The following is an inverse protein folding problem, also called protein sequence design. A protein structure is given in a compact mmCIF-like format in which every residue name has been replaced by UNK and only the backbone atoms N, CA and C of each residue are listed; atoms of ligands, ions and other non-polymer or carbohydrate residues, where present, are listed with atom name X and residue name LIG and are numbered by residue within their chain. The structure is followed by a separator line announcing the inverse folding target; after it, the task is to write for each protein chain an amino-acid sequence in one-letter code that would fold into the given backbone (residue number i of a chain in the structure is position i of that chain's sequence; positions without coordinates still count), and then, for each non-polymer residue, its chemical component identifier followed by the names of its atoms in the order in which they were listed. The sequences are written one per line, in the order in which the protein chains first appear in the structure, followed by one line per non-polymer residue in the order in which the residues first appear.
data_IF_671222249696
#
_entry.id   IF_671222249696
#
_cell.length_a   1.000
_cell.length_b   1.000
_cell.length_c   1.000
_cell.angle_alpha   90.00
_cell.angle_beta   90.00
_cell.angle_gamma   90.00
#
_symmetry.space_group_name_H-M   'P 1'
#
loop_
_entity.id
_entity.type
_entity.pdbx_description
1 polymer ?
#
# COMPACT_ATOMS: atom_id res chain seq x y z
N UNK A 1 38.80 -31.24 -58.35
CA UNK A 1 38.27 -30.62 -59.05
C UNK A 1 37.57 -29.65 -58.62
N UNK A 2 38.09 -28.27 -58.98
CA UNK A 2 37.09 -26.96 -59.70
C UNK A 2 35.88 -26.74 -59.27
N UNK A 3 35.75 -26.23 -58.66
CA UNK A 3 36.20 -24.54 -59.02
C UNK A 3 34.74 -24.04 -59.74
N UNK A 4 35.23 -22.14 -58.71
CA UNK A 4 34.27 -20.86 -59.36
C UNK A 4 33.31 -20.54 -58.36
N UNK A 5 33.13 -19.87 -57.74
CA UNK A 5 33.61 -18.51 -58.12
C UNK A 5 32.62 -17.43 -58.91
N UNK A 6 31.57 -16.19 -58.39
CA UNK A 6 31.60 -15.26 -58.40
C UNK A 6 30.75 -14.03 -57.44
N UNK A 7 31.63 -13.35 -57.35
CA UNK A 7 31.36 -11.94 -55.99
C UNK A 7 30.36 -11.46 -57.23
N UNK A 8 29.30 -10.59 -56.21
CA UNK A 8 29.41 -8.90 -56.92
C UNK A 8 28.63 -8.47 -55.40
N UNK A 9 30.07 -6.96 -55.48
CA UNK A 9 29.91 -6.00 -55.33
C UNK A 9 28.93 -5.60 -55.68
N UNK A 10 28.07 -4.28 -54.28
CA UNK A 10 27.44 -3.49 -54.46
C UNK A 10 27.46 -2.56 -53.55
N UNK A 11 28.26 -1.10 -54.61
CA UNK A 11 28.49 -0.19 -53.56
C UNK A 11 27.18 1.08 -53.14
N UNK A 12 27.43 1.76 -52.64
CA UNK A 12 26.30 2.63 -52.29
C UNK A 12 26.40 3.88 -51.96
N UNK A 13 25.70 4.79 -52.89
CA UNK A 13 25.40 6.33 -52.73
C UNK A 13 24.44 6.73 -54.25
N UNK A 14 23.65 7.81 -54.02
CA UNK A 14 24.41 9.07 -53.99
C UNK A 14 23.72 9.73 -53.12
N UNK A 15 24.09 10.84 -52.88
CA UNK A 15 24.05 12.08 -52.04
C UNK A 15 23.43 12.94 -52.51
N UNK A 16 21.94 13.50 -52.14
CA UNK A 16 21.04 14.31 -52.21
C UNK A 16 21.04 15.20 -51.32
N UNK A 17 22.01 17.00 -51.52
CA UNK A 17 22.41 17.98 -50.77
C UNK A 17 20.98 18.61 -51.12
N UNK A 18 20.07 18.68 -50.36
CA UNK A 18 19.39 20.09 -50.86
C UNK A 18 19.71 21.33 -49.48
N UNK A 19 20.28 22.48 -50.37
CA UNK A 19 20.30 23.72 -50.09
C UNK A 19 18.54 24.11 -49.36
N UNK A 20 18.30 24.98 -48.54
CA UNK A 20 17.81 25.46 -47.99
C UNK A 20 17.87 27.07 -47.72
N UNK A 21 17.10 27.89 -47.95
CA UNK A 21 18.06 29.64 -47.40
C UNK A 21 17.92 30.09 -46.38
N UNK A 22 18.85 30.58 -45.56
CA UNK A 22 18.85 30.63 -44.63
C UNK A 22 17.66 32.20 -43.74
N UNK A 23 16.79 31.58 -42.60
CA UNK A 23 16.12 32.46 -42.19
C UNK A 23 16.82 32.92 -40.67
N UNK A 24 17.39 33.80 -40.46
CA UNK A 24 17.68 34.58 -38.93
C UNK A 24 16.91 34.67 -38.16
N UNK A 25 17.00 33.70 -37.20
CA UNK A 25 16.45 33.40 -35.55
C UNK A 25 17.09 34.57 -34.66
N UNK A 26 16.10 35.86 -34.32
CA UNK A 26 16.39 36.51 -33.57
C UNK A 26 16.87 35.94 -32.02
N UNK A 27 17.98 36.84 -31.34
CA UNK A 27 18.76 36.30 -30.48
C UNK A 27 17.85 35.74 -28.96
N UNK A 28 18.30 34.32 -28.81
CA UNK A 28 17.70 34.15 -27.91
C UNK A 28 17.56 34.98 -26.67
N UNK A 29 16.89 35.81 -26.04
CA UNK A 29 16.84 36.31 -24.40
C UNK A 29 16.96 35.14 -23.75
N UNK A 30 17.75 35.61 -22.63
CA UNK A 30 18.37 34.74 -21.94
C UNK A 30 17.21 34.50 -20.59
N UNK A 31 17.02 33.54 -20.28
CA UNK A 31 15.39 33.48 -19.09
C UNK A 31 16.17 34.18 -17.26
N UNK A 32 15.99 35.79 -17.64
CA UNK A 32 15.49 35.99 -16.36
C UNK A 32 14.59 35.03 -14.87
N UNK A 33 15.68 34.18 -14.42
CA UNK A 33 15.10 33.54 -13.50
C UNK A 33 14.25 34.13 -12.11
N UNK A 34 13.02 34.74 -12.48
CA UNK A 34 12.26 35.14 -11.66
C UNK A 34 12.16 34.24 -10.83
N UNK A 35 12.65 34.00 -9.83
CA UNK A 35 12.42 33.08 -8.51
C UNK A 35 11.39 33.83 -7.89
N UNK A 36 10.09 34.17 -8.53
CA UNK A 36 8.99 34.14 -7.70
C UNK A 36 8.74 32.77 -6.64
N UNK A 37 9.10 33.30 -5.28
CA UNK A 37 8.20 31.94 -4.47
C UNK A 37 6.96 31.80 -4.31
N UNK A 38 7.22 30.19 -4.55
CA UNK A 38 5.24 30.60 -4.82
C UNK A 38 4.86 30.85 -2.99
N UNK A 39 3.70 31.26 -3.20
CA UNK A 39 3.17 32.08 -2.51
C UNK A 39 2.46 30.70 -1.34
N UNK A 40 3.49 30.65 0.17
CA UNK A 40 3.28 29.61 1.19
C UNK A 40 1.44 29.84 0.97
N UNK A 41 1.14 28.76 0.89
CA UNK A 41 -1.02 28.62 0.45
C UNK A 41 -0.72 28.25 2.41
N UNK A 42 -1.42 28.99 3.08
CA UNK A 42 -1.70 28.55 4.61
C UNK A 42 -2.68 27.67 4.19
N UNK A 43 -2.37 26.51 5.06
CA UNK A 43 -3.22 25.16 5.32
C UNK A 43 -4.55 25.42 5.91
N UNK A 44 -4.78 26.33 6.50
CA UNK A 44 -5.72 26.79 7.47
C UNK A 44 -6.96 27.70 6.26
N UNK A 45 -6.28 27.89 5.38
CA UNK A 45 -7.58 28.42 4.62
C UNK A 45 -7.59 27.84 3.94
N UNK A 46 -7.73 26.56 3.62
CA UNK A 46 -8.26 25.55 2.37
C UNK A 46 -8.68 24.34 3.70
N UNK A 47 -8.52 24.33 4.06
CA UNK A 47 -9.04 22.74 4.90
C UNK A 47 -9.65 23.14 6.49
N UNK A 48 -10.85 22.87 6.47
CA UNK A 48 -11.67 22.92 7.53
C UNK A 48 -11.12 22.08 8.75
N UNK A 49 -10.59 20.72 8.25
CA UNK A 49 -10.19 19.40 9.15
C UNK A 49 -9.20 20.18 9.68
N UNK A 50 -8.03 20.88 9.15
CA UNK A 50 -6.74 21.30 9.53
C UNK A 50 -7.18 22.11 10.77
N UNK A 51 -7.96 23.20 10.67
CA UNK A 51 -8.43 24.43 11.38
C UNK A 51 -8.76 23.44 12.95
N UNK A 52 -9.94 22.40 12.53
CA UNK A 52 -10.25 21.83 13.55
C UNK A 52 -9.15 20.82 14.65
N UNK A 53 -7.89 20.33 14.25
CA UNK A 53 -7.05 19.90 14.56
C UNK A 53 -6.22 20.98 15.55
N UNK A 54 -6.09 22.15 15.02
CA UNK A 54 -5.16 23.30 15.55
C UNK A 54 -5.76 23.62 16.76
N UNK A 55 -7.05 23.46 16.57
CA UNK A 55 -7.48 24.23 18.00
C UNK A 55 -8.18 23.41 19.43
N UNK A 56 -8.29 21.65 18.27
CA UNK A 56 -8.39 20.74 19.30
C UNK A 56 -6.85 20.52 20.24
N UNK A 57 -5.77 20.02 19.63
CA UNK A 57 -4.71 19.17 19.98
C UNK A 57 -3.59 20.56 20.12
N UNK A 58 -4.29 21.95 20.51
CA UNK A 58 -3.14 22.72 21.06
C UNK A 58 -2.35 22.40 21.93
N UNK A 59 -2.50 21.65 22.68
CA UNK A 59 -1.22 21.00 23.69
C UNK A 59 -0.50 20.23 23.12
N UNK A 60 -0.74 19.41 22.49
CA UNK A 60 -0.32 18.23 21.85
C UNK A 60 0.71 18.78 20.78
N UNK A 61 0.50 19.68 20.38
CA UNK A 61 1.05 20.48 18.42
C UNK A 61 2.37 20.33 18.61
N UNK A 62 3.02 20.81 19.52
CA UNK A 62 4.33 20.77 19.98
C UNK A 62 5.15 19.24 20.00
N UNK A 63 4.28 18.28 20.72
CA UNK A 63 5.15 16.68 20.38
C UNK A 63 5.21 16.36 19.22
N UNK A 64 4.41 16.73 18.38
CA UNK A 64 5.07 16.33 17.07
C UNK A 64 6.07 17.23 16.25
N UNK A 65 7.39 17.07 16.00
CA UNK A 65 8.22 18.05 15.38
C UNK A 65 7.52 18.30 14.33
N UNK A 66 8.14 19.68 13.71
CA UNK A 66 7.87 20.58 12.08
C UNK A 66 8.32 19.36 11.33
N UNK A 67 7.63 19.13 9.90
CA UNK A 67 8.59 18.93 8.99
C UNK A 67 7.97 16.98 8.70
N UNK A 68 8.83 16.43 7.85
CA UNK A 68 8.19 15.04 7.73
C UNK A 68 8.00 13.72 9.05
N UNK A 69 7.18 13.35 9.27
CA UNK A 69 6.81 12.68 10.47
C UNK A 69 7.59 11.31 9.86
N UNK A 70 8.47 10.76 10.76
CA UNK A 70 9.21 9.52 10.29
C UNK A 70 9.41 8.54 11.60
N UNK A 71 9.48 7.44 11.40
CA UNK A 71 9.07 6.38 12.46
C UNK A 71 9.42 6.82 13.81
N UNK A 72 10.58 7.65 14.32
CA UNK A 72 11.50 7.88 15.20
C UNK A 72 10.87 8.83 16.33
N UNK A 73 10.12 9.95 15.49
CA UNK A 73 9.70 11.26 16.02
C UNK A 73 7.89 10.56 16.17
N UNK A 74 7.88 9.74 15.76
CA UNK A 74 6.26 9.27 15.28
C UNK A 74 5.69 8.42 16.99
N UNK A 75 6.96 7.74 17.20
CA UNK A 75 7.25 6.49 18.50
C UNK A 75 7.34 7.55 19.72
N UNK A 76 8.46 8.41 19.37
CA UNK A 76 8.72 9.25 20.87
C UNK A 76 7.35 10.28 21.04
N UNK A 77 6.80 10.61 20.19
CA UNK A 77 5.54 10.98 20.25
C UNK A 77 4.49 10.78 21.25
N UNK A 78 4.52 9.25 20.80
CA UNK A 78 3.75 8.03 21.13
C UNK A 78 4.09 8.02 22.77
N UNK A 79 4.99 7.78 23.11
CA UNK A 79 5.38 7.91 24.64
C UNK A 79 5.49 9.07 24.89
N UNK A 80 5.01 10.33 24.44
CA UNK A 80 5.29 11.38 25.87
C UNK A 80 3.71 11.87 25.44
N UNK A 81 3.10 11.57 24.63
CA UNK A 81 1.26 10.80 24.99
C UNK A 81 0.97 9.83 26.14
N UNK A 82 1.54 8.69 25.75
CA UNK A 82 1.12 7.69 27.23
C UNK A 82 1.97 8.22 28.25
N UNK A 83 3.17 8.95 28.74
CA UNK A 83 3.41 9.69 30.13
C UNK A 83 2.50 10.82 30.82
N UNK A 84 2.02 11.58 29.66
CA UNK A 84 1.02 12.23 29.61
C UNK A 84 -0.59 11.79 30.37
N UNK A 85 -0.39 10.13 30.34
CA UNK A 85 -1.82 9.60 30.89
C UNK A 85 -2.79 9.32 29.76
N UNK A 86 -1.94 9.44 28.94
CA UNK A 86 -3.29 9.07 27.74
C UNK A 86 -3.09 7.18 27.50
N UNK A 87 -3.86 6.53 27.53
CA UNK A 87 -4.45 5.20 27.17
C UNK A 87 -3.81 4.89 25.75
N UNK A 88 -3.38 3.56 25.90
CA UNK A 88 -2.51 3.58 23.59
C UNK A 88 -3.74 3.33 22.75
N UNK A 89 -4.54 3.35 23.07
CA UNK A 89 -6.07 3.37 22.10
C UNK A 89 -6.25 5.46 21.84
N UNK A 90 -6.40 5.88 22.78
CA UNK A 90 -6.41 7.33 22.67
C UNK A 90 -5.03 7.92 21.94
N UNK A 91 -4.00 7.77 22.63
CA UNK A 91 -2.54 8.23 21.96
C UNK A 91 -2.45 7.60 20.69
N UNK A 92 -2.50 6.74 20.32
CA UNK A 92 -2.81 6.40 18.74
C UNK A 92 -3.18 7.70 17.66
N UNK A 93 -4.77 7.80 18.04
CA UNK A 93 -5.80 8.36 17.62
C UNK A 93 -4.92 10.17 17.85
N UNK A 94 -5.12 10.56 18.37
CA UNK A 94 -4.25 11.34 18.59
C UNK A 94 -2.93 11.73 18.08
N UNK A 95 -2.14 11.16 18.05
CA UNK A 95 -0.64 10.85 17.45
C UNK A 95 -1.28 10.60 15.28
N UNK A 96 -2.15 10.48 15.53
CA UNK A 96 -2.77 10.40 13.73
C UNK A 96 -3.36 11.83 13.41
N UNK A 97 -3.77 12.78 14.26
CA UNK A 97 -4.53 13.73 14.09
C UNK A 97 -3.13 14.55 14.16
N UNK A 98 -1.81 14.51 14.30
CA UNK A 98 -0.85 15.12 14.94
C UNK A 98 -0.23 14.75 13.53
N UNK A 99 -0.24 13.42 12.77
CA UNK A 99 0.74 13.15 11.94
C UNK A 99 -0.44 13.74 10.41
N UNK A 100 -1.31 13.57 10.35
CA UNK A 100 -2.73 14.53 9.38
C UNK A 100 -1.86 15.73 9.10
N UNK A 101 -2.09 16.86 10.28
CA UNK A 101 -1.75 17.87 10.31
C UNK A 101 -0.76 18.41 9.55
N UNK A 102 0.81 17.66 9.64
CA UNK A 102 2.01 17.45 9.31
C UNK A 102 2.34 17.28 7.91
N UNK A 103 1.24 16.23 7.76
CA UNK A 103 1.33 15.92 6.38
C UNK A 103 0.49 17.27 5.13
N UNK A 104 -0.67 17.62 5.64
CA UNK A 104 -1.44 18.39 5.04
C UNK A 104 -0.34 19.92 4.80
N UNK A 105 0.59 20.14 5.75
CA UNK A 105 1.74 21.52 5.61
C UNK A 105 2.75 20.84 4.39
N UNK A 106 3.08 19.64 4.88
CA UNK A 106 3.78 19.20 3.56
C UNK A 106 3.41 18.93 2.49
N UNK A 107 2.21 18.80 1.84
CA UNK A 107 1.39 18.21 0.52
C UNK A 107 1.39 20.08 0.26
N UNK A 108 0.05 20.51 0.68
CA UNK A 108 -0.75 21.44 0.33
C UNK A 108 0.82 22.99 0.48
N UNK A 109 1.58 23.05 1.21
CA UNK A 109 2.36 23.94 1.26
C UNK A 109 3.59 23.78 0.91
N UNK A 110 4.18 23.01 1.27
CA UNK A 110 5.66 22.48 0.64
C UNK A 110 5.65 21.72 -0.51
N UNK A 111 4.72 21.37 -1.28
CA UNK A 111 4.83 20.60 -2.23
C UNK A 111 5.19 18.82 -2.03
N UNK A 112 5.41 18.54 -0.94
CA UNK A 112 6.62 17.16 -0.77
C UNK A 112 6.33 16.43 -1.55
N UNK A 113 7.09 15.44 -1.57
CA UNK A 113 6.99 14.48 -2.94
C UNK A 113 5.90 13.69 -2.48
N UNK A 114 5.37 12.50 -3.52
CA UNK A 114 4.12 12.04 -3.32
C UNK A 114 4.61 10.75 -2.22
N UNK A 115 5.88 10.38 -2.19
CA UNK A 115 6.38 9.27 -1.28
C UNK A 115 6.88 9.99 -0.08
N UNK A 116 7.08 10.59 0.13
CA UNK A 116 6.68 11.24 1.89
C UNK A 116 5.63 10.90 2.29
N UNK A 117 4.56 11.73 1.61
CA UNK A 117 3.61 11.39 2.46
C UNK A 117 2.54 10.08 2.39
N UNK A 118 3.05 9.43 1.44
CA UNK A 118 2.59 7.60 1.23
C UNK A 118 3.17 7.09 2.29
N UNK A 119 4.90 6.87 2.23
CA UNK A 119 5.74 6.55 3.38
C UNK A 119 5.27 7.19 4.94
N UNK A 120 5.14 8.19 5.42
CA UNK A 120 5.15 8.75 6.57
C UNK A 120 3.58 8.09 7.20
N UNK A 121 2.83 8.08 6.22
CA UNK A 121 1.20 7.20 6.59
C UNK A 121 1.10 5.60 6.46
N UNK A 122 2.07 5.30 5.75
CA UNK A 122 2.05 3.78 5.91
C UNK A 122 3.20 3.65 7.16
N UNK A 123 4.05 4.05 7.58
CA UNK A 123 4.74 3.94 8.99
C UNK A 123 4.05 4.24 10.36
N UNK A 124 2.71 5.07 10.39
CA UNK A 124 1.52 5.39 11.06
C UNK A 124 0.91 4.19 11.40
N UNK A 125 0.78 3.75 10.20
CA UNK A 125 -0.19 2.02 10.11
C UNK A 125 0.47 1.27 10.63
N UNK A 126 1.81 0.99 10.31
CA UNK A 126 2.52 0.07 11.02
C UNK A 126 3.11 -0.12 11.71
N UNK A 127 3.47 1.27 13.07
CA UNK A 127 3.47 1.64 14.43
C UNK A 127 1.97 1.24 15.53
N UNK A 128 0.99 1.60 14.38
CA UNK A 128 -0.02 1.63 14.92
C UNK A 128 -0.83 -0.10 15.78
N UNK A 129 -0.52 -0.73 14.14
CA UNK A 129 -0.70 -2.17 14.00
C UNK A 129 0.46 -3.03 15.07
N UNK A 130 1.80 -2.35 15.07
CA UNK A 130 2.96 -3.23 15.87
C UNK A 130 2.16 -2.99 17.88
N UNK A 131 1.95 -1.98 17.71
CA UNK A 131 2.09 -1.30 18.99
C UNK A 131 0.49 -1.88 19.87
N UNK A 132 -0.75 -1.95 19.01
CA UNK A 132 -2.15 -2.98 19.40
C UNK A 132 -1.74 -4.07 19.29
N UNK A 133 -1.08 -5.20 18.30
CA UNK A 133 -1.07 -6.34 18.12
C UNK A 133 0.34 -6.92 19.79
N UNK A 134 1.00 -5.51 20.34
CA UNK A 134 1.70 -5.91 21.41
C UNK A 134 1.03 -5.74 22.69
N UNK A 135 -0.20 -4.75 23.05
CA UNK A 135 -0.87 -4.69 23.75
C UNK A 135 -1.82 -6.20 24.08
N UNK A 136 -2.32 -6.44 22.85
CA UNK A 136 -3.41 -7.42 22.53
C UNK A 136 -2.26 -8.99 23.03
N UNK A 137 -1.58 -9.16 22.79
CA UNK A 137 -0.71 -9.67 22.98
C UNK A 137 -0.47 -10.38 24.27
N UNK A 138 0.24 -9.28 24.97
CA UNK A 138 -0.09 -9.02 26.56
C UNK A 138 -0.72 -9.40 27.36
N UNK A 139 -1.57 -8.59 26.71
CA UNK A 139 -2.64 -8.98 27.85
C UNK A 139 -3.49 -10.57 27.84
N UNK A 140 -3.45 -11.00 26.54
CA UNK A 140 -4.12 -12.79 26.36
C UNK A 140 -2.83 -13.52 26.90
N UNK A 141 -1.81 -13.47 26.73
CA UNK A 141 -0.57 -13.80 27.21
C UNK A 141 -0.59 -14.34 29.29
N UNK A 142 -1.19 -13.04 29.66
CA UNK A 142 -1.26 -13.11 31.31
C UNK A 142 -2.44 -13.76 31.51
N UNK A 143 -3.92 -14.21 30.83
CA UNK A 143 -4.76 -15.28 30.92
C UNK A 143 -4.86 -16.57 30.35
N UNK A 144 -4.00 -16.78 29.31
CA UNK A 144 -4.17 -17.67 28.54
C UNK A 144 -2.69 -18.19 28.58
N UNK A 145 -1.54 -18.06 28.83
CA UNK A 145 0.12 -17.92 28.95
C UNK A 145 -0.24 -18.13 27.00
N UNK A 146 1.22 -18.30 26.72
CA UNK A 146 1.89 -17.97 25.18
C UNK A 146 1.34 -18.78 24.11
N UNK A 147 0.64 -19.02 22.75
CA UNK A 147 0.06 -20.23 21.82
C UNK A 147 1.72 -20.49 21.49
N UNK A 148 1.34 -22.59 21.14
CA UNK A 148 2.58 -23.28 21.27
C UNK A 148 1.85 -23.68 19.91
N UNK A 149 3.12 -24.47 19.55
CA UNK A 149 2.86 -25.02 18.36
C UNK A 149 2.88 -27.02 18.82
N UNK A 150 3.00 -27.72 17.76
CA UNK A 150 2.84 -28.94 18.50
C UNK A 150 3.61 -29.82 18.91
N UNK A 151 5.49 -29.24 18.93
CA UNK A 151 6.28 -29.80 19.88
C UNK A 151 6.61 -28.54 21.04
N UNK A 152 5.64 -27.64 21.04
CA UNK A 152 5.52 -26.80 22.27
C UNK A 152 6.31 -25.80 22.17
N UNK A 153 7.10 -25.12 20.81
CA UNK A 153 7.67 -24.24 20.36
C UNK A 153 6.90 -22.95 20.27
N UNK A 154 7.30 -22.15 20.68
CA UNK A 154 6.34 -20.08 20.10
C UNK A 154 6.04 -20.14 18.96
N UNK A 155 4.48 -20.02 18.99
CA UNK A 155 4.00 -20.18 17.48
C UNK A 155 4.01 -18.14 17.11
N UNK A 156 4.41 -17.79 15.78
CA UNK A 156 4.30 -16.61 15.23
C UNK A 156 3.83 -16.44 14.38
N UNK A 157 3.26 -14.93 15.10
CA UNK A 157 1.78 -14.38 13.96
C UNK A 157 2.27 -13.01 13.35
N UNK A 158 1.54 -13.09 11.74
CA UNK A 158 1.92 -12.00 11.21
C UNK A 158 0.29 -11.29 10.82
N UNK A 159 1.11 -9.93 11.08
CA UNK A 159 -0.22 -9.14 9.78
C UNK A 159 0.33 -8.83 8.91
N UNK A 160 -1.02 -9.15 7.66
CA UNK A 160 -0.15 -8.87 6.36
C UNK A 160 -1.41 -7.62 6.27
N UNK A 161 -0.34 -6.73 5.26
CA UNK A 161 -0.95 -5.58 5.35
C UNK A 161 -1.23 -5.74 3.31
N UNK A 162 -2.25 -5.45 3.08
CA UNK A 162 -2.70 -6.05 1.70
C UNK A 162 -2.60 -4.57 0.93
N UNK A 163 -2.98 -4.40 -0.78
CA UNK A 163 -2.68 -3.28 -1.34
C UNK A 163 -1.95 -1.84 -1.33
N UNK A 164 -2.42 -1.32 -0.72
CA UNK A 164 -1.46 0.40 -0.84
C UNK A 164 -0.74 0.49 0.82
N UNK A 165 -1.50 -0.10 1.23
CA UNK A 165 -0.59 -0.66 3.01
C UNK A 165 0.70 -1.66 2.96
N UNK A 166 0.36 -2.74 2.05
CA UNK A 166 1.38 -3.67 2.05
C UNK A 166 2.58 -3.07 0.44
N UNK A 167 2.26 -2.25 -0.28
CA UNK A 167 2.96 -1.74 -0.99
C UNK A 167 3.92 -0.40 -0.90
N UNK A 168 3.23 0.38 0.49
CA UNK A 168 3.93 1.42 1.21
C UNK A 168 3.60 2.47 0.45
N UNK A 169 2.23 2.54 0.12
CA UNK A 169 1.44 3.68 -1.28
C UNK A 169 0.17 3.90 -0.47
N UNK A 170 0.46 4.16 1.22
CA UNK A 170 -0.45 4.11 1.82
C UNK A 170 -1.49 5.68 1.32
N UNK A 171 -2.44 5.78 1.19
CA UNK A 171 -3.20 7.35 1.67
C UNK A 171 -3.68 7.86 2.66
N UNK A 172 -3.76 8.98 2.32
CA UNK A 172 -3.83 9.55 4.31
C UNK A 172 -5.05 9.43 4.42
N UNK A 173 -6.21 9.26 3.90
CA UNK A 173 -7.45 8.59 4.40
C UNK A 173 -7.75 7.87 3.84
N UNK A 174 -6.73 6.41 3.94
CA UNK A 174 -7.19 4.81 3.21
C UNK A 174 -7.75 3.81 4.44
N UNK A 175 -9.02 2.87 4.12
CA UNK A 175 -8.67 2.08 4.75
C UNK A 175 -7.59 0.59 4.57
N UNK A 176 -7.07 0.62 5.60
CA UNK A 176 -6.31 -0.61 5.99
C UNK A 176 -6.74 -1.64 5.36
N UNK A 177 -6.63 -2.96 4.32
CA UNK A 177 -6.68 -4.21 4.08
C UNK A 177 -5.82 -4.89 4.79
N UNK A 178 -6.39 -5.83 5.55
CA UNK A 178 -5.08 -6.64 6.38
C UNK A 178 -5.96 -8.03 6.73
N UNK A 179 -4.78 -8.84 6.38
CA UNK A 179 -5.24 -10.79 6.83
C UNK A 179 -4.56 -10.87 7.73
N UNK A 180 -5.17 -11.89 8.85
CA UNK A 180 -3.82 -12.05 9.81
C UNK A 180 -3.59 -13.75 9.69
N UNK A 181 -2.28 -13.96 10.06
CA UNK A 181 -1.59 -15.65 9.99
C UNK A 181 -1.26 -15.40 11.05
N UNK A 182 -1.33 -16.83 11.59
CA UNK A 182 -0.22 -17.69 12.35
C UNK A 182 0.50 -19.34 11.98
N UNK A 183 1.45 -19.14 12.57
CA UNK A 183 2.11 -20.36 12.30
C UNK A 183 1.84 -21.94 11.89
N UNK A 184 1.55 -22.44 13.66
CA UNK A 184 1.09 -23.48 13.83
C UNK A 184 -0.31 -23.91 14.53
N UNK A 185 -0.83 -24.53 14.44
CA UNK A 185 -2.55 -24.64 15.01
C UNK A 185 -1.89 -25.81 16.33
N UNK A 186 -2.17 -25.45 17.21
CA UNK A 186 -2.31 -25.98 18.83
C UNK A 186 -3.02 -25.31 20.10
N UNK A 187 -2.10 -25.52 21.23
CA UNK A 187 -2.86 -24.90 21.97
C UNK A 187 -1.77 -23.73 23.16
N UNK A 188 -2.51 -22.90 23.50
CA UNK A 188 -1.42 -21.54 24.83
C UNK A 188 -1.38 -22.67 25.38
N UNK A 189 0.27 -22.27 26.57
CA UNK A 189 0.80 -23.04 27.32
C UNK A 189 -0.55 -22.77 28.61
N UNK A 190 -1.33 -22.20 29.18
CA UNK A 190 -2.16 -21.88 29.93
C UNK A 190 -1.05 -21.13 31.05
N UNK A 191 -1.57 -20.82 31.50
CA UNK A 191 -1.60 -19.92 32.90
C UNK A 191 -0.58 -20.74 33.82
N UNK A 192 0.33 -20.15 35.11
CA UNK A 192 1.36 -21.08 35.90
C UNK A 192 0.50 -22.06 36.52
N UNK A 193 -0.23 -22.05 37.07
CA UNK A 193 -1.40 -22.64 37.60
C UNK A 193 -2.16 -24.29 36.63
N UNK A 194 -1.62 -23.78 35.09
CA UNK A 194 -2.04 -24.86 34.25
C UNK A 194 -4.09 -24.37 33.89
N UNK A 195 -4.21 -23.55 34.27
CA UNK A 195 -5.59 -22.82 33.98
C UNK A 195 -5.71 -21.85 32.30
N UNK A 196 -6.84 -21.66 31.92
CA UNK A 196 -7.27 -20.85 30.93
C UNK A 196 -6.19 -21.50 29.39
N UNK A 197 -6.00 -22.38 29.27
CA UNK A 197 -5.86 -22.88 27.79
C UNK A 197 -6.81 -22.54 26.96
N UNK A 198 -6.19 -22.28 25.79
CA UNK A 198 -7.31 -22.16 24.72
C UNK A 198 -6.54 -22.53 23.57
N UNK A 199 -7.40 -22.84 22.34
CA UNK A 199 -6.76 -23.28 20.69
C UNK A 199 -5.83 -22.49 20.19
N UNK A 200 -5.06 -22.02 19.39
CA UNK A 200 -4.50 -21.09 18.49
C UNK A 200 -5.19 -20.10 17.94
N UNK A 201 -6.49 -20.94 17.55
CA UNK A 201 -7.17 -19.96 16.04
C UNK A 201 -8.44 -19.82 17.12
N UNK A 202 -8.94 -19.77 18.60
CA UNK A 202 -9.10 -18.90 19.65
C UNK A 202 -8.78 -17.89 20.01
N UNK A 203 -7.50 -17.77 20.51
CA UNK A 203 -6.21 -17.12 20.68
C UNK A 203 -5.91 -16.02 19.87
N UNK A 204 -5.42 -16.11 18.72
CA UNK A 204 -5.38 -15.34 17.21
C UNK A 204 -7.03 -14.84 16.93
N UNK A 205 -7.97 -14.99 16.84
CA UNK A 205 -9.40 -14.50 16.83
C UNK A 205 -9.46 -13.64 17.87
N UNK A 206 -9.13 -13.79 19.14
CA UNK A 206 -9.38 -12.75 20.29
C UNK A 206 -8.09 -11.59 19.88
N UNK A 207 -6.79 -11.85 19.84
CA UNK A 207 -6.10 -10.99 19.48
C UNK A 207 -6.46 -9.91 17.96
N UNK A 208 -7.13 -10.73 16.96
CA UNK A 208 -7.65 -9.47 15.81
C UNK A 208 -8.72 -8.71 16.37
N UNK A 209 -9.76 -9.09 17.68
CA UNK A 209 -10.21 -8.07 17.90
C UNK A 209 -9.83 -7.37 18.54
N UNK A 210 -9.01 -7.29 19.19
CA UNK A 210 -8.41 -6.11 20.37
C UNK A 210 -7.36 -5.74 19.92
N UNK A 211 -6.82 -5.77 18.52
CA UNK A 211 -6.23 -4.83 17.73
C UNK A 211 -7.75 -3.99 16.81
N UNK A 212 -8.53 -4.89 16.31
CA UNK A 212 -9.66 -4.01 15.84
C UNK A 212 -10.05 -2.98 16.79
N UNK A 213 -9.95 -3.43 18.20
CA UNK A 213 -11.01 -2.40 19.45
C UNK A 213 -10.05 -1.14 18.87
N UNK A 214 -8.65 -1.04 19.61
CA UNK A 214 -7.43 -0.46 19.05
C UNK A 214 -7.13 0.47 18.52
N UNK A 215 -7.28 -0.25 17.63
CA UNK A 215 -7.24 0.72 16.02
C UNK A 215 -8.20 1.03 15.59
N UNK A 216 -9.19 0.55 14.83
CA UNK A 216 -10.41 0.59 14.16
C UNK A 216 -11.71 1.31 14.52
N UNK A 217 -11.92 1.06 16.41
CA UNK A 217 -12.84 1.65 16.76
C UNK A 217 -13.02 3.23 16.54
N UNK A 218 -14.53 3.68 16.46
CA UNK A 218 -14.28 5.57 16.97
C UNK A 218 -14.71 5.64 17.87
N UNK A 219 -13.73 6.71 18.52
CA UNK A 219 -14.14 7.65 19.39
C UNK A 219 -13.97 8.93 19.36
N UNK A 220 -14.28 9.86 20.18
CA UNK A 220 -14.38 11.46 20.19
C UNK A 220 -13.02 11.89 19.56
N UNK A 221 -12.31 11.09 19.53
CA UNK A 221 -10.28 11.56 18.91
C UNK A 221 -10.71 10.62 17.47
N UNK A 222 -12.00 10.19 16.86
CA UNK A 222 -11.82 9.57 15.66
C UNK A 222 -11.31 8.12 15.80
N UNK A 223 -11.08 7.31 14.41
CA UNK A 223 -10.49 6.13 14.08
C UNK A 223 -9.24 6.04 14.02
N UNK A 224 -8.22 5.19 13.92
CA UNK A 224 -6.60 5.45 13.78
C UNK A 224 -6.87 5.70 12.86
N UNK A 225 -7.30 3.83 12.00
CA UNK A 225 -7.80 3.54 10.75
C UNK A 225 -8.86 2.61 10.59
N UNK A 226 -9.54 2.99 9.33
CA UNK A 226 -10.82 2.02 8.97
C UNK A 226 -9.76 0.50 8.86
N UNK A 227 -10.49 -0.49 9.41
CA UNK A 227 -9.87 -1.93 9.08
C UNK A 227 -11.04 -2.64 8.25
N UNK A 228 -10.56 -3.38 7.49
CA UNK A 228 -11.13 -4.45 6.19
C UNK A 228 -10.09 -5.48 5.99
N UNK A 229 -11.51 -6.75 6.59
CA UNK A 229 -10.46 -7.79 6.68
C UNK A 229 -11.35 -8.62 5.34
N UNK A 230 -12.13 -8.06 4.41
CA UNK A 230 -12.58 -9.31 2.97
C UNK A 230 -11.90 -9.70 2.28
N UNK A 231 -10.20 -9.26 1.96
CA UNK A 231 -9.86 -10.09 1.24
C UNK A 231 -8.74 -11.60 2.27
N UNK A 232 -9.23 -11.63 3.43
CA UNK A 232 -9.30 -12.68 3.93
C UNK A 232 -9.93 -14.28 3.44
N UNK A 233 -9.08 -15.05 3.35
CA UNK A 233 -9.44 -16.48 3.25
C UNK A 233 -11.11 -16.98 3.17
N UNK A 234 -12.03 -17.21 2.32
CA UNK A 234 -13.41 -17.26 2.84
C UNK A 234 -14.27 -15.91 2.69
N UNK A 235 -13.77 -14.76 2.70
CA UNK A 235 -13.98 -12.87 3.31
C UNK A 235 -14.63 -12.93 4.40
N UNK A 236 -16.13 -12.65 4.32
CA UNK A 236 -16.79 -12.51 6.23
C UNK A 236 -16.98 -13.58 6.32
N UNK A 237 -17.04 -14.82 5.78
CA UNK A 237 -17.69 -15.93 6.25
C UNK A 237 -16.51 -16.91 6.87
N UNK A 238 -15.14 -16.29 6.65
CA UNK A 238 -14.11 -17.20 7.10
C UNK A 238 -13.36 -16.79 8.64
N UNK A 239 -12.91 -17.29 9.32
CA UNK A 239 -12.29 -17.07 10.54
C UNK A 239 -11.37 -15.59 10.72
N UNK A 240 -11.58 -14.62 11.82
CA UNK A 240 -10.38 -13.82 11.51
C UNK A 240 -8.92 -14.35 11.40
N UNK A 241 -8.38 -15.24 11.60
CA UNK A 241 -7.34 -15.11 11.37
C UNK A 241 -7.08 -16.76 11.23
N UNK A 242 -5.71 -17.22 10.19
CA UNK A 242 -6.26 -18.45 9.61
C UNK A 242 -4.67 -19.06 9.62
N UNK A 243 -4.15 -20.15 10.26
CA UNK A 243 -3.07 -20.88 10.26
C UNK A 243 -2.04 -21.03 8.53
N UNK A 244 -1.31 -20.83 8.72
CA UNK A 244 -0.44 -21.24 7.62
C UNK A 244 -0.69 -22.13 6.76
N UNK A 245 -1.05 -23.27 7.41
CA UNK A 245 -1.43 -24.76 6.34
C UNK A 245 -2.57 -24.52 5.53
N UNK A 246 -3.78 -23.61 6.88
CA UNK A 246 -5.14 -23.70 5.96
C UNK A 246 -4.82 -22.22 5.16
N UNK A 247 -4.47 -21.88 5.01
CA UNK A 247 -3.84 -20.36 4.10
C UNK A 247 -3.23 -21.19 2.67
N UNK A 248 -2.26 -21.81 3.06
CA UNK A 248 -1.68 -22.94 1.91
C UNK A 248 -3.01 -23.41 0.85
N UNK A 249 -3.69 -23.81 2.14
CA UNK A 249 -4.63 -25.17 1.28
C UNK A 249 -5.44 -24.57 0.00
N UNK A 250 -6.23 -23.13 1.18
CA UNK A 250 -6.75 -21.93 0.60
C UNK A 250 -6.79 -22.04 -0.95
N UNK A 251 -5.16 -21.22 -1.01
CA UNK A 251 -4.19 -20.53 -1.91
C UNK A 251 -4.64 -21.71 -3.35
N UNK A 252 -4.25 -23.06 -2.83
CA UNK A 252 -3.80 -24.28 -3.78
C UNK A 252 -5.43 -24.74 -4.18
N UNK A 253 -6.33 -24.58 -3.67
CA UNK A 253 -7.64 -25.00 -4.14
C UNK A 253 -8.86 -24.30 -4.24
N UNK A 254 -9.26 -22.85 -3.83
CA UNK A 254 -9.77 -22.01 -3.83
C UNK A 254 -9.41 -20.73 -4.33
N UNK A 255 -7.92 -20.52 -4.09
CA UNK A 255 -8.01 -18.99 -4.84
C UNK A 255 -7.93 -18.56 -6.12
N UNK A 256 -8.52 -17.60 -6.21
CA UNK A 256 -9.07 -16.91 -7.38
C UNK A 256 -7.93 -15.95 -8.11
N UNK A 257 -8.24 -16.10 -9.38
CA UNK A 257 -7.29 -15.30 -10.01
C UNK A 257 -7.50 -13.69 -9.24
N UNK A 258 -8.45 -13.35 -9.58
CA UNK A 258 -8.12 -11.63 -8.70
C UNK A 258 -7.91 -11.79 -7.31
N UNK A 259 -7.39 -12.69 -6.75
CA UNK A 259 -7.00 -12.53 -5.60
C UNK A 259 -5.25 -12.83 -5.56
N UNK A 260 -4.71 -13.33 -6.77
CA UNK A 260 -3.63 -12.92 -7.06
C UNK A 260 -3.05 -11.44 -7.15
N UNK A 261 -3.79 -10.49 -7.40
CA UNK A 261 -3.83 -9.16 -7.91
C UNK A 261 -3.66 -8.39 -6.31
N UNK A 262 -4.78 -8.73 -5.62
CA UNK A 262 -4.80 -8.77 -3.95
C UNK A 262 -3.23 -8.81 -2.99
N UNK A 263 -2.52 -10.16 -3.59
CA UNK A 263 -1.44 -11.14 -2.84
C UNK A 263 -0.15 -10.15 -3.61
N UNK A 264 -0.36 -10.07 -4.47
CA UNK A 264 0.70 -9.17 -5.22
C UNK A 264 1.54 -8.15 -4.81
N UNK A 265 0.59 -7.31 -3.68
CA UNK A 265 0.85 -6.35 -3.02
C UNK A 265 1.02 -7.07 -1.67
N UNK A 266 0.61 -7.81 -1.24
CA UNK A 266 0.97 -7.99 0.29
C UNK A 266 2.38 -8.27 0.66
N UNK A 267 2.20 -7.49 2.01
CA UNK A 267 3.65 -7.62 3.07
C UNK A 267 3.55 -8.40 4.39
N UNK A 268 4.01 -8.37 5.03
CA UNK A 268 3.79 -8.59 6.81
C UNK A 268 4.30 -6.95 7.21
N UNK A 269 3.64 -6.40 8.08
CA UNK A 269 3.05 -5.21 8.71
C UNK A 269 3.68 -4.97 9.98
N UNK A 270 3.28 -6.15 10.63
CA UNK A 270 3.34 -6.27 12.15
C UNK A 270 3.26 -7.48 12.74
N UNK A 271 3.89 -8.00 13.93
CA UNK A 271 4.66 -7.02 14.68
C UNK A 271 5.97 -6.88 13.84
N UNK A 272 6.57 -5.64 14.57
CA UNK A 272 8.09 -5.24 13.70
C UNK A 272 9.37 -6.32 13.89
N UNK A 273 9.07 -7.22 14.98
CA UNK A 273 9.96 -8.19 15.62
C UNK A 273 9.81 -10.04 13.99
N UNK A 274 9.07 -9.94 13.69
CA UNK A 274 8.59 -11.10 12.78
C UNK A 274 9.12 -10.34 11.27
N UNK A 275 9.41 -9.20 11.33
CA UNK A 275 9.50 -9.05 9.69
C UNK A 275 10.65 -9.79 8.88
N UNK A 276 11.81 -9.87 9.89
CA UNK A 276 13.28 -10.21 9.24
C UNK A 276 13.27 -11.68 9.59
N UNK A 277 11.96 -12.47 10.40
CA UNK A 277 12.17 -13.55 10.78
C UNK A 277 12.39 -14.26 10.06
N UNK A 278 13.19 -16.05 10.05
CA UNK A 278 13.02 -17.48 9.15
C UNK A 278 11.50 -17.56 8.57
N UNK A 279 10.37 -17.34 9.82
CA UNK A 279 9.51 -18.11 9.80
C UNK A 279 8.20 -17.34 8.61
N UNK A 280 8.75 -15.96 8.31
CA UNK A 280 8.11 -15.11 7.24
C UNK A 280 8.82 -15.40 5.31
N UNK A 281 9.75 -16.42 5.52
CA UNK A 281 10.15 -17.11 4.66
C UNK A 281 9.45 -18.06 4.33
N UNK A 282 8.63 -18.46 5.21
CA UNK A 282 7.75 -20.00 4.87
C UNK A 282 6.59 -19.15 4.25
N UNK A 283 5.98 -18.07 5.20
CA UNK A 283 4.72 -17.52 4.37
C UNK A 283 4.75 -17.03 2.95
N UNK A 284 6.25 -16.39 2.76
CA UNK A 284 6.42 -15.75 1.65
C UNK A 284 6.63 -17.38 0.66
N UNK A 285 7.20 -18.51 1.21
CA UNK A 285 6.93 -20.09 0.16
C UNK A 285 5.58 -20.61 -0.04
N UNK A 286 4.63 -20.35 0.55
CA UNK A 286 3.12 -20.61 0.21
C UNK A 286 2.27 -19.26 -0.58
N UNK A 287 3.14 -18.14 -0.90
CA UNK A 287 2.39 -16.62 -1.61
C UNK A 287 2.79 -16.33 -3.02
N UNK A 288 4.15 -16.93 -2.92
CA UNK A 288 5.28 -16.26 -4.34
C UNK A 288 4.49 -17.08 -5.26
N UNK A 289 4.30 -18.81 -5.18
CA UNK A 289 3.91 -19.99 -6.40
C UNK A 289 2.38 -19.58 -6.48
N UNK A 290 1.62 -19.07 -5.74
CA UNK A 290 0.56 -18.51 -6.13
C UNK A 290 0.21 -17.36 -6.76
N UNK A 291 0.68 -16.44 -6.65
CA UNK A 291 1.12 -14.75 -7.27
C UNK A 291 1.51 -14.97 -8.87
N UNK A 292 2.87 -15.70 -8.70
CA UNK A 292 3.65 -15.61 -9.81
C UNK A 292 3.67 -17.09 -10.38
N UNK A 293 2.89 -17.92 -11.03
CA UNK A 293 2.77 -18.75 -12.08
C UNK A 293 4.19 -18.65 -13.14
N UNK A 294 5.15 -19.62 -13.37
CA UNK A 294 6.18 -19.64 -14.76
C UNK A 294 5.28 -19.59 -16.15
N UNK A 295 4.24 -20.49 -15.66
CA UNK A 295 3.21 -20.71 -16.59
C UNK A 295 2.18 -20.19 -16.47
N UNK A 296 1.56 -19.48 -17.52
CA UNK A 296 -0.36 -19.24 -17.24
C UNK A 296 -0.93 -19.78 -18.02
N UNK A 297 -1.76 -20.43 -17.95
CA UNK A 297 -2.82 -21.30 -19.50
C UNK A 297 -2.97 -20.35 -19.91
N UNK A 298 -3.87 -20.22 -21.18
CA UNK A 298 -4.01 -19.58 -22.16
C UNK A 298 -6.09 -18.72 -20.90
N UNK A 299 -6.97 -19.21 -20.40
CA UNK A 299 -7.53 -19.31 -19.32
C UNK A 299 -7.57 -18.30 -18.78
N UNK A 300 -6.48 -18.26 -18.50
CA UNK A 300 -6.06 -16.74 -17.17
C UNK A 300 -6.32 -15.80 -17.85
N UNK A 301 -5.51 -15.50 -19.15
CA UNK A 301 -5.82 -14.38 -19.93
C UNK A 301 -7.27 -13.90 -20.09
N UNK A 302 -8.12 -14.75 -20.41
CA UNK A 302 -9.74 -14.89 -20.33
C UNK A 302 -10.22 -14.18 -19.14
N UNK A 303 -10.19 -14.81 -18.41
CA UNK A 303 -10.07 -14.75 -16.93
C UNK A 303 -9.60 -13.29 -16.64
N UNK A 304 -8.74 -12.62 -17.04
CA UNK A 304 -8.16 -11.00 -17.09
C UNK A 304 -8.82 -9.91 -17.43
N UNK A 305 -9.20 -10.45 -19.00
CA UNK A 305 -9.74 -9.34 -19.80
C UNK A 305 -11.32 -9.32 -18.85
N UNK A 306 -11.55 -10.71 -18.35
CA UNK A 306 -13.40 -10.99 -17.79
C UNK A 306 -13.28 -9.63 -17.03
N UNK A 307 -12.20 -9.68 -15.97
CA UNK A 307 -11.92 -9.38 -14.55
C UNK A 307 -11.75 -7.68 -15.21
N UNK A 308 -10.75 -7.09 -15.89
CA UNK A 308 -10.77 -6.08 -16.64
C UNK A 308 -12.10 -5.33 -17.27
N UNK A 309 -12.65 -5.89 -17.52
CA UNK A 309 -14.13 -5.34 -18.13
C UNK A 309 -15.20 -5.39 -17.21
N UNK A 310 -15.33 -6.45 -16.49
CA UNK A 310 -16.15 -5.97 -14.97
C UNK A 310 -15.76 -4.64 -14.18
N UNK A 311 -14.49 -4.38 -14.21
CA UNK A 311 -14.19 -3.26 -13.47
C UNK A 311 -14.96 -2.16 -13.92
N UNK A 312 -14.53 -1.80 -15.65
CA UNK A 312 -14.97 -1.05 -16.45
C UNK A 312 -16.90 -1.12 -16.16
N UNK A 313 -17.09 -1.83 -16.44
CA UNK A 313 -18.65 -1.99 -16.50
C UNK A 313 -19.06 -1.26 -14.98
N UNK A 314 -18.29 -1.51 -14.08
CA UNK A 314 -18.80 -0.89 -12.53
C UNK A 314 -18.54 0.14 -12.26
N UNK A 315 -17.93 0.51 -12.81
CA UNK A 315 -17.33 2.00 -13.42
C UNK A 315 -18.35 3.27 -13.67
N UNK A 316 -18.83 2.37 -14.98
CA UNK A 316 -19.71 2.86 -15.32
C UNK A 316 -21.22 2.97 -14.94
N UNK A 317 -21.82 1.99 -14.27
CA UNK A 317 -22.36 1.78 -14.15
C UNK A 317 -22.80 2.86 -12.58
N UNK A 318 -21.49 3.18 -11.80
CA UNK A 318 -21.85 3.96 -10.34
C UNK A 318 -21.39 5.86 -11.46
N UNK A 319 -21.03 5.39 -12.07
CA UNK A 319 -20.92 6.86 -12.64
C UNK A 319 -22.80 7.39 -13.58
N UNK A 320 -23.37 6.30 -14.08
CA UNK A 320 -24.35 6.39 -14.51
C UNK A 320 -25.39 7.05 -13.33
N UNK A 321 -26.35 8.20 -13.71
CA UNK A 321 -27.05 9.11 -12.99
C UNK A 321 -26.63 9.91 -12.06
N UNK A 322 -24.72 10.08 -12.20
CA UNK A 322 -24.22 10.88 -10.73
C UNK A 322 -22.90 11.91 -11.49
N UNK A 323 -23.44 13.04 -12.28
CA UNK A 323 -22.29 13.82 -13.37
C UNK A 323 -21.12 13.57 -12.13
N UNK A 324 -21.11 14.01 -11.02
CA UNK A 324 -19.84 14.46 -10.24
C UNK A 324 -19.38 13.19 -9.98
N UNK A 325 -19.60 11.79 -10.14
CA UNK A 325 -18.72 10.72 -10.26
C UNK A 325 -18.15 10.74 -11.59
N UNK A 326 -18.05 11.30 -12.45
CA UNK A 326 -17.71 11.02 -14.04
C UNK A 326 -16.25 11.52 -13.38
N UNK A 327 -16.12 12.15 -12.78
CA UNK A 327 -14.48 13.45 -12.44
C UNK A 327 -13.86 11.96 -11.74
N UNK A 328 -14.32 11.17 -10.27
CA UNK A 328 -13.86 10.30 -9.61
C UNK A 328 -12.01 9.80 -10.13
N UNK A 329 -11.21 10.53 -9.71
CA UNK A 329 -9.96 10.02 -10.26
C UNK A 329 -9.54 8.68 -9.90
N UNK A 330 -10.15 8.02 -8.84
CA UNK A 330 -10.11 6.80 -8.59
C UNK A 330 -10.27 5.77 -9.66
N UNK A 331 -11.41 5.68 -9.76
CA UNK A 331 -12.49 4.61 -10.84
C UNK A 331 -13.03 5.35 -11.97
N UNK A 332 -12.63 6.33 -12.29
CA UNK A 332 -13.25 6.92 -13.72
C UNK A 332 -12.22 6.04 -14.90
N UNK A 333 -12.48 6.25 -15.91
CA UNK A 333 -11.77 5.69 -17.39
C UNK A 333 -10.02 6.36 -17.31
N UNK A 334 -8.88 5.83 -17.15
CA UNK A 334 -7.63 6.39 -17.19
C UNK A 334 -7.36 6.50 -15.71
N UNK A 335 -8.29 6.46 -14.35
CA UNK A 335 -7.76 6.47 -13.10
C UNK A 335 -6.97 5.47 -12.65
N UNK A 336 -6.66 5.56 -11.29
CA UNK A 336 -5.33 5.26 -10.77
C UNK A 336 -5.56 3.90 -10.78
N UNK A 337 -7.03 3.46 -10.62
CA UNK A 337 -7.02 1.59 -10.60
C UNK A 337 -6.79 1.24 -11.71
N UNK A 338 -7.30 1.51 -13.02
CA UNK A 338 -6.84 1.20 -14.62
C UNK A 338 -5.02 1.31 -15.09
N UNK A 339 -4.28 2.31 -13.96
CA UNK A 339 -3.07 2.45 -14.13
C UNK A 339 -2.12 1.43 -13.41
N UNK A 340 -2.71 0.98 -11.87
CA UNK A 340 -2.42 -0.18 -11.13
C UNK A 340 -2.72 -1.26 -11.91
N UNK A 341 -3.96 -1.58 -12.26
CA UNK A 341 -4.47 -2.89 -12.84
C UNK A 341 -3.36 -3.13 -13.80
N UNK A 342 -3.21 -2.18 -14.88
CA UNK A 342 -2.29 -2.47 -16.30
C UNK A 342 -0.85 -2.95 -15.64
N UNK A 343 -0.63 -2.14 -14.44
CA UNK A 343 1.16 -2.79 -13.80
C UNK A 343 1.44 -4.24 -13.37
N UNK A 344 -0.15 -4.00 -12.75
CA UNK A 344 -0.26 -5.52 -12.10
C UNK A 344 -0.69 -7.06 -12.70
N UNK A 345 -1.40 -6.45 -13.65
CA UNK A 345 -1.23 -7.25 -15.18
C UNK A 345 -0.30 -7.79 -15.65
N UNK A 346 0.93 -6.88 -15.94
CA UNK A 346 2.12 -7.64 -16.59
C UNK A 346 2.52 -7.91 -15.24
N UNK A 347 3.20 -7.37 -14.67
CA UNK A 347 3.65 -8.33 -12.97
C UNK A 347 3.12 -9.49 -12.83
N UNK A 348 1.83 -9.75 -13.02
CA UNK A 348 1.06 -11.19 -12.87
C UNK A 348 1.55 -12.11 -13.83
N UNK A 349 1.74 -11.93 -14.81
CA UNK A 349 1.70 -12.34 -16.56
C UNK A 349 3.53 -12.77 -16.45
N UNK A 350 4.10 -11.65 -16.20
CA UNK A 350 5.47 -12.11 -16.68
C UNK A 350 6.81 -12.33 -15.30
N UNK A 351 5.73 -11.98 -14.27
CA UNK A 351 6.44 -11.98 -12.48
C UNK A 351 7.10 -13.16 -12.43
N UNK A 352 6.41 -14.80 -12.48
CA UNK A 352 7.08 -15.70 -12.83
C UNK A 352 8.91 -16.04 -13.76
N UNK A 353 8.27 -15.53 -14.39
CA UNK A 353 10.08 -15.41 -15.33
C UNK A 353 10.97 -14.43 -15.07
N UNK A 354 10.32 -13.00 -14.54
CA UNK A 354 11.09 -11.88 -14.58
C UNK A 354 11.08 -11.82 -13.03
N UNK A 355 11.93 -12.51 -11.86
CA UNK A 355 11.89 -12.18 -10.44
C UNK A 355 11.91 -10.67 -10.00
N UNK A 356 12.89 -9.92 -10.95
CA UNK A 356 12.91 -8.12 -10.90
C UNK A 356 11.12 -7.70 -11.06
N UNK A 357 10.44 -8.15 -11.84
CA UNK A 357 9.09 -7.31 -11.75
C UNK A 357 8.05 -7.52 -10.24
N UNK A 358 8.43 -8.61 -9.43
CA UNK A 358 8.07 -9.04 -8.30
C UNK A 358 7.45 -7.47 -7.21
N UNK A 359 8.08 -6.37 -7.66
CA UNK A 359 8.09 -5.45 -6.57
C UNK A 359 6.47 -4.74 -6.28
N UNK A 360 6.28 -4.59 -5.08
CA UNK A 360 4.91 -3.49 -4.79
C UNK A 360 4.52 -2.13 -5.17
N UNK A 361 5.74 -1.49 -5.08
CA UNK A 361 5.46 0.00 -5.38
C UNK A 361 4.94 -0.29 -6.77
N UNK A 362 4.27 0.85 -7.36
CA UNK A 362 3.41 0.95 -8.78
C UNK A 362 4.35 1.39 -9.60
N UNK A 363 5.32 2.97 -9.03
CA UNK A 363 6.24 3.55 -9.49
C UNK A 363 7.41 2.60 -10.11
N UNK A 364 7.85 2.11 -9.08
CA UNK A 364 9.00 1.20 -9.25
C UNK A 364 8.84 -0.13 -9.93
N UNK A 365 7.31 -0.72 -9.90
CA UNK A 365 7.07 -1.64 -11.23
C UNK A 365 7.16 -1.58 -12.61
N UNK A 366 6.72 0.17 -12.92
CA UNK A 366 6.32 0.82 -14.47
C UNK A 366 8.04 0.73 -14.37
N UNK A 367 9.24 1.75 -13.82
CA UNK A 367 10.42 1.53 -13.85
C UNK A 367 10.99 0.33 -14.60
N UNK A 368 10.69 -0.48 -13.96
CA UNK A 368 10.95 -2.20 -13.84
C UNK A 368 10.48 -3.09 -15.29
N UNK A 369 9.06 -2.39 -15.85
CA UNK A 369 8.40 -3.33 -16.89
C UNK A 369 9.03 -2.20 -18.02
N UNK A 370 9.00 -1.48 -17.81
CA UNK A 370 10.43 -0.20 -19.08
C UNK A 370 11.73 -0.98 -19.34
N UNK A 371 12.30 -1.29 -18.28
CA UNK A 371 13.75 -1.65 -17.86
C UNK A 371 13.88 -3.17 -18.43
N UNK A 372 13.01 -3.93 -18.01
CA UNK A 372 12.80 -5.20 -18.41
C UNK A 372 12.15 -5.18 -20.90
N UNK A 373 11.68 -3.75 -20.88
CA UNK A 373 11.35 -4.25 -22.16
C UNK A 373 9.91 -4.67 -22.71
N UNK A 374 9.52 -4.79 -21.91
CA UNK A 374 7.56 -5.06 -21.50
C UNK A 374 6.58 -4.06 -21.71
N UNK A 375 7.03 -2.56 -21.67
CA UNK A 375 6.45 -1.36 -21.60
C UNK A 375 7.52 -0.73 -22.17
N UNK A 376 7.01 0.20 -23.20
CA UNK A 376 7.52 1.14 -23.75
C UNK A 376 7.81 2.40 -22.68
N UNK A 377 9.06 2.81 -22.70
CA UNK A 377 9.64 3.55 -21.80
C UNK A 377 9.02 5.22 -21.55
N UNK A 378 8.70 5.27 -23.12
CA UNK A 378 8.03 6.93 -22.78
C UNK A 378 6.13 6.54 -22.52
N UNK A 379 5.68 5.07 -22.86
CA UNK A 379 4.52 5.06 -21.74
C UNK A 379 4.46 4.52 -20.53
N UNK A 380 5.93 3.93 -20.13
CA UNK A 380 5.47 4.08 -18.52
C UNK A 380 6.45 5.53 -17.88
N UNK A 381 6.78 6.19 -18.65
CA UNK A 381 7.01 7.33 -17.88
C UNK A 381 5.58 8.42 -17.74
N UNK A 382 5.03 8.21 -18.57
CA UNK A 382 3.27 9.11 -19.14
C UNK A 382 2.42 8.67 -17.51
N UNK A 383 2.70 7.39 -17.70
CA UNK A 383 1.85 6.46 -16.54
C UNK A 383 2.27 7.44 -15.01
N UNK A 384 3.44 6.69 -15.39
CA UNK A 384 4.21 6.96 -13.72
C UNK A 384 3.79 8.66 -13.77
N UNK A 385 3.72 9.89 -14.66
CA UNK A 385 3.57 10.80 -14.04
C UNK A 385 1.64 11.19 -14.14
N UNK A 386 1.03 10.79 -14.58
CA UNK A 386 -0.65 10.79 -14.79
C UNK A 386 -0.61 9.99 -12.85
N UNK A 387 -0.23 9.05 -12.78
CA UNK A 387 -0.26 8.29 -11.58
C UNK A 387 0.29 9.20 -9.96
N UNK A 388 1.37 9.75 -10.54
CA UNK A 388 1.67 10.99 -9.23
C UNK A 388 0.72 11.68 -9.27
N UNK A 389 0.04 12.44 -10.24
CA UNK A 389 -1.06 13.09 -10.22
C UNK A 389 -2.49 12.75 -9.92
N UNK A 390 -2.62 11.96 -10.15
CA UNK A 390 -3.77 11.67 -9.46
C UNK A 390 -3.89 11.51 -8.50
N UNK A 391 -2.69 11.08 -7.85
CA UNK A 391 -2.43 10.23 -6.26
C UNK A 391 -2.35 11.69 -5.22
N UNK A 392 -2.03 12.68 -5.63
CA UNK A 392 -1.63 14.32 -5.10
C UNK A 392 -3.30 14.99 -5.36
N UNK A 393 -3.90 14.48 -6.33
CA UNK A 393 -5.54 15.48 -5.98
C UNK A 393 -5.86 14.37 -5.58
N UNK A 394 -6.08 13.12 -5.03
CA UNK A 394 -6.99 12.19 -4.31
C UNK A 394 -6.58 12.44 -2.78
N UNK A 395 -5.29 12.77 -2.64
CA UNK A 395 -4.94 13.55 -1.29
C UNK A 395 -5.43 14.70 -0.48
N UNK A 396 -5.47 15.32 -2.12
CA UNK A 396 -6.03 16.99 -1.70
C UNK A 396 -7.36 17.12 -1.33
N UNK A 397 -8.30 16.35 -2.07
CA UNK A 397 -9.30 15.68 -1.33
C UNK A 397 -10.01 15.24 -0.37
N UNK A 398 -8.97 14.22 0.06
CA UNK A 398 -9.00 14.07 1.47
C UNK A 398 -8.65 14.83 2.44
N UNK A 399 -7.88 15.53 2.10
CA UNK A 399 -7.39 16.62 3.46
C UNK A 399 -8.65 17.58 3.82
N UNK A 400 -9.70 17.83 2.74
CA UNK A 400 -11.01 18.51 3.21
C UNK A 400 -11.74 18.28 4.53
N UNK A 401 -11.92 16.91 4.60
CA UNK A 401 -12.79 16.55 6.24
C UNK A 401 -12.27 15.49 6.16
N UNK A 402 -10.99 15.01 6.33
CA UNK A 402 -10.60 13.19 6.50
C UNK A 402 -11.67 12.28 5.79
N UNK A 403 -12.24 12.27 4.81
CA UNK A 403 -13.43 11.78 4.26
C UNK A 403 -12.23 10.50 3.28
N UNK A 404 -13.05 9.55 3.58
CA UNK A 404 -12.32 8.50 1.98
C UNK A 404 -13.32 8.88 0.71
N UNK A 405 -13.06 9.96 -0.13
CA UNK A 405 -13.91 10.68 -0.99
C UNK A 405 -12.37 10.32 -2.23
N UNK A 406 -12.73 10.79 -3.38
CA UNK A 406 -12.46 10.71 -4.87
C UNK A 406 -13.03 11.37 -6.15
N UNK A 407 -13.96 12.42 -5.39
CA UNK A 407 -14.74 13.38 -6.29
C UNK A 407 -15.01 14.28 -5.91
#
# INVERSE_FOLDING_TARGET
MAGIGCGRDYDPHPRCRFLLPGTCFPAVLSPTTVTTAAPTLDPALHSRFYQRLQRRYADEWSLLPPGAPVRANMLQTLAALQERGQPLPAALRILRQLVMARLIELDCCAQAPLATITQATTELAEIALDQACRQARAELDSRHGHPCGPEGQPVEFWIIGMGKLGARELNVSSDIDLIYVYEHDGETSGTPDGRGRISNPEYFARVARLIHTTVGDTTEHGCVFRMDLALRPNGNSGPPAVSLAALEEYLQVQGREWERFAWLKSRVVAPSDSIAGTAVQALRGVVLPFVFRRYLDYNVFESLRSLHRQIREHATKRSAGHPERANDVKLSRGGIREIEFTVQLLQVVRGGQFPELRRRPTLDALQRLATAGLMPPQSAQALARAYTFLRQVEHRIQYLDDQQTHV
#
